data_IF_872942097988
#
_entry.id   IF_872942097988
#
_cell.length_a   1.000
_cell.length_b   1.000
_cell.length_c   1.000
_cell.angle_alpha   90.00
_cell.angle_beta   90.00
_cell.angle_gamma   90.00
#
_symmetry.space_group_name_H-M   'P 1'
#
loop_
_entity.id
_entity.type
_entity.pdbx_description
1 polymer ?
#
# COMPACT_ATOMS: atom_id res chain seq x y z
N UNK A 1 48.93 68.83 26.31
CA UNK A 1 49.13 69.49 25.26
C UNK A 1 48.03 69.11 23.92
N UNK A 2 47.32 69.93 23.09
CA UNK A 2 46.75 69.49 22.37
C UNK A 2 47.15 68.36 21.35
N UNK A 3 46.32 67.11 21.19
CA UNK A 3 46.52 66.60 19.77
C UNK A 3 45.46 67.04 18.74
N UNK A 4 45.57 67.43 17.22
CA UNK A 4 44.92 67.51 16.25
C UNK A 4 44.63 66.12 15.99
N UNK A 5 43.01 65.95 15.61
CA UNK A 5 42.88 64.81 14.96
C UNK A 5 41.79 65.43 13.19
N UNK A 6 42.46 65.27 12.56
CA UNK A 6 41.82 65.40 11.29
C UNK A 6 40.36 64.74 10.95
N UNK A 7 39.46 65.36 10.23
CA UNK A 7 38.62 64.88 9.52
C UNK A 7 38.81 63.80 8.77
N UNK A 8 37.88 62.93 8.98
CA UNK A 8 38.13 61.89 7.87
C UNK A 8 36.44 61.17 7.21
N UNK A 9 36.45 61.60 6.16
CA UNK A 9 35.52 61.64 5.19
C UNK A 9 35.49 59.66 5.26
N UNK A 10 33.54 59.44 5.86
CA UNK A 10 32.99 58.15 5.65
C UNK A 10 32.89 57.77 4.08
N UNK A 11 33.15 57.26 3.85
CA UNK A 11 33.11 56.52 2.27
C UNK A 11 31.66 55.06 2.34
N UNK A 12 30.38 55.48 2.74
CA UNK A 12 29.67 54.33 2.78
C UNK A 12 29.76 53.36 1.75
N UNK A 13 29.90 51.82 2.40
CA UNK A 13 30.21 50.69 1.92
C UNK A 13 28.70 50.23 1.45
N UNK A 14 28.48 50.19 0.31
CA UNK A 14 26.86 49.90 0.69
C UNK A 14 26.85 48.41 -0.06
N UNK A 15 27.06 47.40 0.82
CA UNK A 15 27.18 45.89 0.74
C UNK A 15 25.36 45.81 0.05
N UNK A 16 25.56 45.63 -1.05
CA UNK A 16 24.50 44.72 -1.52
C UNK A 16 24.70 43.30 -1.16
N UNK A 17 24.37 42.68 -0.28
CA UNK A 17 24.24 41.44 0.21
C UNK A 17 23.17 40.66 -0.87
N UNK A 18 24.14 39.87 -1.77
CA UNK A 18 23.12 39.05 -2.45
C UNK A 18 22.72 38.06 -1.70
N UNK A 19 21.46 37.89 -0.84
CA UNK A 19 20.82 36.94 -0.36
C UNK A 19 20.71 35.60 -1.34
N UNK A 20 21.43 34.80 -1.38
CA UNK A 20 21.59 33.46 -2.20
C UNK A 20 20.60 32.87 -1.85
N UNK A 21 19.43 32.34 -2.68
CA UNK A 21 18.67 31.68 -2.28
C UNK A 21 19.14 30.51 -2.62
N UNK A 22 19.65 29.96 -1.44
CA UNK A 22 20.32 28.77 -1.37
C UNK A 22 18.34 27.91 -0.92
N UNK A 23 17.92 27.66 -2.04
CA UNK A 23 16.97 26.66 -2.13
C UNK A 23 17.74 25.40 -1.66
N UNK A 24 17.42 25.25 -0.20
CA UNK A 24 17.82 24.25 0.24
C UNK A 24 16.59 23.49 -0.10
N UNK A 25 17.28 22.46 -1.29
CA UNK A 25 16.52 21.18 -1.74
C UNK A 25 16.45 20.44 -0.46
N UNK A 26 15.19 20.49 0.13
CA UNK A 26 14.85 19.46 1.41
C UNK A 26 15.29 18.10 0.55
N UNK A 27 16.04 17.87 0.86
CA UNK A 27 15.91 16.07 -0.10
C UNK A 27 15.43 15.45 0.95
N UNK A 28 14.05 15.34 0.12
CA UNK A 28 12.82 13.99 0.37
C UNK A 28 13.08 13.49 0.78
N UNK A 29 13.32 12.88 2.16
CA UNK A 29 13.48 11.63 2.68
C UNK A 29 12.89 10.48 2.10
N UNK A 30 13.43 9.64 0.76
CA UNK A 30 12.93 8.49 0.17
C UNK A 30 12.47 7.55 1.05
N UNK A 31 11.08 8.03 1.60
CA UNK A 31 10.43 6.65 2.66
C UNK A 31 10.02 5.80 1.51
N UNK A 32 9.98 4.34 2.21
CA UNK A 32 9.07 3.34 1.99
C UNK A 32 7.44 3.66 2.36
N UNK A 33 6.78 3.36 1.13
CA UNK A 33 5.24 3.71 1.55
C UNK A 33 4.63 2.07 1.73
N UNK A 34 3.63 2.53 2.94
CA UNK A 34 2.97 1.34 2.66
C UNK A 34 1.24 1.48 2.81
N UNK A 35 0.05 0.75 2.61
CA UNK A 35 -0.94 0.80 2.63
C UNK A 35 -1.43 -0.33 3.32
N UNK A 36 -2.36 -0.53 3.79
CA UNK A 36 -3.01 -1.93 4.77
C UNK A 36 -4.47 -1.91 4.41
N UNK A 37 -5.14 -3.79 4.39
CA UNK A 37 -6.05 -3.85 4.76
C UNK A 37 -6.22 -5.09 5.42
N UNK A 38 -7.10 -5.42 6.09
CA UNK A 38 -7.55 -6.47 6.81
C UNK A 38 -8.77 -7.58 6.57
N UNK A 39 -8.89 -8.40 6.45
CA UNK A 39 -9.85 -9.81 5.96
C UNK A 39 -9.87 -10.73 6.97
N UNK A 40 -11.36 -11.26 6.89
CA UNK A 40 -12.05 -12.12 7.85
C UNK A 40 -12.24 -11.92 9.40
N UNK A 41 -12.85 -12.47 9.85
CA UNK A 41 -13.64 -12.11 11.21
C UNK A 41 -12.69 -12.36 12.78
N UNK A 42 -12.17 -11.07 12.55
CA UNK A 42 -11.12 -10.91 13.70
C UNK A 42 -11.42 -9.26 14.17
N UNK A 43 -10.69 -9.17 15.28
CA UNK A 43 -10.74 -7.37 15.82
C UNK A 43 -8.92 -7.37 15.42
N UNK A 44 -8.91 -6.36 14.65
CA UNK A 44 -7.75 -5.90 14.34
C UNK A 44 -7.51 -4.47 14.62
N UNK A 45 -7.96 -3.94 15.70
CA UNK A 45 -7.53 -2.52 16.31
C UNK A 45 -6.29 -3.09 17.46
N UNK A 46 -5.76 -2.35 17.42
CA UNK A 46 -4.45 -2.08 18.69
C UNK A 46 -2.95 -2.66 18.02
N UNK A 47 -3.14 -3.09 16.45
CA UNK A 47 -1.65 -3.82 15.71
C UNK A 47 -1.10 -2.31 15.74
N UNK A 48 -0.19 -2.28 16.20
CA UNK A 48 1.13 -1.52 15.85
C UNK A 48 2.05 -1.92 15.24
N UNK A 49 3.06 -0.93 14.59
CA UNK A 49 4.36 -1.10 13.93
C UNK A 49 5.39 -0.18 14.19
N UNK A 50 6.81 -0.34 13.80
CA UNK A 50 8.05 1.30 14.07
C UNK A 50 7.97 1.43 12.78
N UNK A 51 8.00 2.71 13.03
CA UNK A 51 7.67 3.66 11.82
C UNK A 51 8.72 3.82 11.20
N UNK A 52 9.23 5.12 10.35
CA UNK A 52 10.18 5.45 9.93
C UNK A 52 11.30 6.36 10.93
N UNK A 53 11.31 6.77 12.04
CA UNK A 53 11.43 7.27 13.55
C UNK A 53 11.49 5.95 14.45
N UNK A 54 11.55 4.51 14.05
CA UNK A 54 11.35 3.67 15.23
C UNK A 54 10.38 4.01 16.07
N UNK A 55 9.66 4.94 16.18
CA UNK A 55 8.20 5.06 17.26
C UNK A 55 7.26 3.80 17.01
N UNK A 56 6.86 3.65 17.97
CA UNK A 56 5.40 2.78 17.76
C UNK A 56 4.12 3.59 16.98
N UNK A 57 3.93 3.49 16.49
CA UNK A 57 2.72 3.80 15.51
C UNK A 57 1.51 2.99 15.33
N UNK A 58 0.12 3.35 15.65
CA UNK A 58 -1.42 2.40 15.59
C UNK A 58 -1.69 2.63 14.13
N UNK A 59 -1.73 1.39 13.27
CA UNK A 59 -2.32 0.74 12.27
C UNK A 59 -3.92 1.09 12.46
N UNK A 60 -4.47 1.53 11.35
CA UNK A 60 -5.81 1.78 11.26
C UNK A 60 -6.59 0.85 10.31
N UNK A 61 -7.43 0.11 10.19
CA UNK A 61 -8.29 -0.77 9.06
C UNK A 61 -9.70 -0.40 9.21
N UNK A 62 -9.86 0.30 7.63
CA UNK A 62 -11.29 -0.11 7.15
C UNK A 62 -11.69 -1.29 6.45
N UNK A 63 -12.97 -1.44 7.02
CA UNK A 63 -13.64 -2.82 5.99
C UNK A 63 -13.67 -2.42 4.62
N UNK A 64 -13.75 -0.94 3.84
CA UNK A 64 -14.57 -0.58 3.10
C UNK A 64 -13.16 -0.14 2.39
N UNK A 65 -12.38 0.73 3.09
CA UNK A 65 -11.36 1.66 2.23
C UNK A 65 -10.34 0.75 2.74
N UNK A 66 -9.06 1.54 1.77
CA UNK A 66 -7.75 1.69 2.59
C UNK A 66 -7.41 3.00 3.25
N UNK A 67 -7.14 2.80 4.79
CA UNK A 67 -7.29 4.17 5.19
C UNK A 67 -5.45 4.33 6.09
N UNK A 68 -5.12 5.40 5.69
CA UNK A 68 -3.92 5.53 6.00
C UNK A 68 -2.25 5.01 4.68
N UNK A 69 -1.69 5.99 4.78
CA UNK A 69 -0.35 5.80 4.04
C UNK A 69 0.25 6.10 5.12
N UNK A 70 1.37 4.78 5.37
CA UNK A 70 2.60 4.65 6.49
C UNK A 70 3.84 4.80 6.21
N UNK A 71 4.95 5.40 6.72
CA UNK A 71 6.47 5.41 6.08
C UNK A 71 6.94 4.72 7.16
N UNK A 72 8.09 3.78 6.36
CA UNK A 72 8.94 2.95 6.90
C UNK A 72 10.25 3.23 6.06
N UNK A 73 11.89 3.29 6.88
CA UNK A 73 12.97 3.66 6.29
C UNK A 73 13.30 3.10 5.03
N UNK A 74 13.86 3.57 4.70
CA UNK A 74 14.45 3.19 3.26
C UNK A 74 15.43 1.91 3.07
N UNK A 75 15.00 0.98 2.38
CA UNK A 75 15.38 -0.34 2.19
C UNK A 75 15.01 -0.78 3.23
N UNK A 76 13.98 -0.34 3.23
CA UNK A 76 13.68 -1.87 4.62
C UNK A 76 12.66 -3.25 3.92
N UNK A 77 13.44 -3.96 4.45
CA UNK A 77 12.76 -5.54 3.69
C UNK A 77 12.10 -6.46 4.44
N UNK A 78 11.39 -6.16 5.76
CA UNK A 78 11.05 -6.78 6.32
C UNK A 78 10.29 -5.75 7.55
N UNK A 79 8.53 -5.57 7.50
CA UNK A 79 7.83 -5.07 8.96
C UNK A 79 7.51 -6.05 9.42
N UNK A 80 7.55 -5.39 11.05
CA UNK A 80 7.06 -6.34 12.01
C UNK A 80 5.77 -6.08 12.34
N UNK A 81 4.42 -6.56 12.74
CA UNK A 81 3.38 -5.75 13.76
C UNK A 81 3.26 -6.59 15.02
N UNK A 82 3.09 -5.46 16.09
CA UNK A 82 3.10 -5.60 16.91
C UNK A 82 1.61 -5.43 18.06
N UNK A 83 1.13 -6.25 19.14
CA UNK A 83 0.45 -5.70 20.27
C UNK A 83 0.79 -5.28 21.07
N UNK A 84 0.34 -4.65 21.93
CA UNK A 84 0.84 -4.26 22.96
C UNK A 84 0.23 -5.19 24.20
N UNK A 85 0.66 -5.86 24.95
CA UNK A 85 -0.11 -7.20 26.17
C UNK A 85 0.06 -6.43 27.41
N UNK A 86 -0.31 -6.40 27.98
CA UNK A 86 0.09 -6.67 29.27
C UNK A 86 0.66 -7.59 30.18
N UNK A 87 2.06 -7.69 30.71
CA UNK A 87 2.23 -8.80 31.49
C UNK A 87 1.68 -9.39 33.04
N UNK A 88 1.85 -10.30 33.81
CA UNK A 88 1.44 -10.76 35.44
C UNK A 88 1.41 -9.58 36.06
N UNK A 89 2.60 -8.69 36.05
CA UNK A 89 2.59 -7.65 37.12
C UNK A 89 2.26 -6.07 36.28
N UNK A 90 1.22 -6.10 35.08
CA UNK A 90 0.75 -5.03 34.81
C UNK A 90 1.67 -4.39 33.24
N UNK A 91 3.15 -4.97 33.43
CA UNK A 91 3.87 -3.65 32.68
C UNK A 91 3.36 -4.27 31.07
N UNK A 92 3.37 -3.18 30.04
CA UNK A 92 3.20 -3.62 28.55
C UNK A 92 4.41 -4.39 27.81
N UNK A 93 4.52 -4.78 26.80
CA UNK A 93 5.16 -5.38 26.66
C UNK A 93 4.81 -6.06 24.76
N UNK A 94 5.58 -5.93 23.72
CA UNK A 94 5.31 -6.09 22.45
C UNK A 94 5.07 -6.87 22.18
N UNK A 95 4.20 -7.78 21.50
CA UNK A 95 4.14 -9.34 21.23
C UNK A 95 4.23 -8.81 19.31
N UNK A 96 4.85 -10.05 18.70
CA UNK A 96 4.32 -9.78 17.29
C UNK A 96 3.51 -10.45 17.01
N UNK A 97 2.69 -10.47 15.93
CA UNK A 97 1.45 -11.02 16.05
C UNK A 97 1.51 -11.11 14.14
N UNK A 98 2.16 -10.55 13.36
CA UNK A 98 2.20 -10.52 12.24
C UNK A 98 3.40 -10.09 11.64
N UNK A 99 3.83 -10.50 10.43
CA UNK A 99 5.40 -10.29 9.92
C UNK A 99 5.11 -9.99 8.34
N UNK A 100 5.24 -8.31 7.64
CA UNK A 100 5.31 -8.37 5.99
C UNK A 100 6.86 -8.67 5.19
N UNK A 101 6.91 -9.69 4.54
CA UNK A 101 8.43 -9.69 3.64
C UNK A 101 7.96 -8.35 2.61
N UNK A 102 8.61 -7.11 2.43
CA UNK A 102 8.96 -6.20 1.78
C UNK A 102 9.88 -6.73 0.76
N UNK A 103 10.67 -7.92 0.52
CA UNK A 103 12.00 -8.15 -0.07
C UNK A 103 11.42 -8.29 -1.79
N UNK A 104 12.15 -7.67 -2.39
CA UNK A 104 11.78 -6.89 -3.96
C UNK A 104 10.76 -5.84 -4.45
N UNK A 105 10.11 -5.10 -3.04
CA UNK A 105 9.30 -4.19 -3.29
C UNK A 105 10.52 -2.72 -3.59
N UNK A 106 9.71 -2.20 -4.13
CA UNK A 106 10.98 -0.68 -4.83
C UNK A 106 10.51 0.04 -3.84
N UNK A 107 9.74 0.75 -3.25
CA UNK A 107 9.11 2.05 -3.18
C UNK A 107 7.86 1.95 -2.27
N UNK A 108 6.73 0.99 -2.72
CA UNK A 108 5.26 0.86 -2.23
C UNK A 108 4.64 -0.38 -2.12
N UNK A 109 4.34 -0.52 -0.85
CA UNK A 109 3.77 -2.25 -0.96
C UNK A 109 1.78 -2.14 -0.46
N UNK A 110 1.47 -2.70 -1.10
CA UNK A 110 -0.05 -2.60 -0.35
C UNK A 110 -0.15 -4.51 0.92
N UNK A 111 -0.35 -3.84 1.98
CA UNK A 111 -0.12 -4.92 3.16
C UNK A 111 -1.31 -5.72 3.21
N UNK A 112 -1.86 -6.93 3.09
CA UNK A 112 -2.98 -7.58 3.70
C UNK A 112 -3.05 -8.25 4.87
N UNK A 113 -3.57 -8.05 5.80
CA UNK A 113 -4.01 -9.05 7.23
C UNK A 113 -4.60 -9.73 6.71
N UNK A 114 -5.10 -11.05 7.01
CA UNK A 114 -6.05 -12.27 6.72
C UNK A 114 -6.15 -12.78 8.32
N UNK A 115 -7.05 -13.09 8.89
CA UNK A 115 -7.19 -13.63 9.86
C UNK A 115 -7.22 -15.06 9.90
N UNK A 116 -6.19 -15.40 9.53
CA UNK A 116 -5.46 -16.72 9.35
C UNK A 116 -4.77 -17.20 9.65
N UNK A 117 -4.25 -18.11 10.86
CA UNK A 117 -2.98 -18.36 11.27
C UNK A 117 -1.61 -18.46 9.96
N UNK A 118 -0.52 -17.59 10.16
CA UNK A 118 0.65 -18.12 9.57
C UNK A 118 1.55 -19.44 10.11
N UNK A 119 0.99 -20.39 9.04
CA UNK A 119 1.71 -21.62 9.26
C UNK A 119 3.19 -21.85 9.43
N UNK A 120 3.96 -20.84 8.53
CA UNK A 120 5.05 -20.82 8.45
C UNK A 120 6.28 -20.26 9.72
N UNK A 121 5.86 -18.85 10.45
CA UNK A 121 5.73 -18.19 11.47
C UNK A 121 5.34 -18.30 12.41
N UNK A 122 4.26 -19.40 12.50
CA UNK A 122 3.50 -19.59 13.49
C UNK A 122 2.35 -18.06 14.42
N UNK A 123 2.57 -17.62 13.48
CA UNK A 123 1.85 -16.13 13.75
C UNK A 123 0.09 -16.01 13.43
N UNK A 124 -0.73 -15.05 14.69
CA UNK A 124 -1.93 -15.04 14.85
C UNK A 124 -2.65 -14.60 12.80
N UNK A 125 -1.96 -13.78 12.28
CA UNK A 125 -1.74 -13.73 10.90
C UNK A 125 -1.23 -13.94 9.85
N UNK A 126 -1.54 -13.77 8.68
CA UNK A 126 -0.97 -14.41 7.17
C UNK A 126 -0.78 -12.94 6.51
N UNK A 127 0.46 -12.56 5.89
CA UNK A 127 0.33 -11.27 5.44
C UNK A 127 0.39 -11.92 4.40
N UNK A 128 -0.18 -10.94 3.30
CA UNK A 128 0.11 -10.45 1.51
C UNK A 128 1.01 -9.49 1.31
N UNK A 129 1.57 -9.33 0.43
CA UNK A 129 2.23 -7.88 -0.09
C UNK A 129 2.22 -8.04 -1.29
N UNK A 130 1.53 -6.85 -1.63
CA UNK A 130 1.69 -6.63 -3.39
C UNK A 130 2.87 -5.33 -3.88
N UNK A 131 3.66 -5.42 -4.71
CA UNK A 131 4.27 -4.12 -4.89
C UNK A 131 3.26 -2.57 -5.95
N UNK A 132 3.63 -2.16 -5.39
CA UNK A 132 2.63 -0.72 -5.74
C UNK A 132 2.89 0.48 -6.43
N UNK A 133 4.90 -0.08 -6.63
CA UNK A 133 6.07 0.89 -6.85
C UNK A 133 5.50 1.22 -8.03
N UNK A 134 5.89 2.57 -8.19
CA UNK A 134 5.83 3.36 -9.99
C UNK A 134 6.23 2.32 -11.28
N UNK A 135 5.13 2.28 -11.93
CA UNK A 135 5.12 1.09 -13.17
C UNK A 135 4.75 -0.43 -13.04
N UNK A 136 4.69 -0.81 -11.53
CA UNK A 136 4.33 -2.10 -11.44
C UNK A 136 2.87 -2.30 -11.38
N UNK A 137 2.38 -1.78 -11.07
CA UNK A 137 0.75 -1.63 -10.70
C UNK A 137 -0.29 -0.70 -11.32
N UNK A 138 -0.42 -0.52 -12.66
CA UNK A 138 -1.01 0.70 -13.06
C UNK A 138 -2.12 0.89 -13.82
N UNK A 139 -2.00 2.08 -14.95
CA UNK A 139 -3.48 1.74 -15.76
C UNK A 139 -3.44 0.71 -16.49
N UNK A 140 -4.49 0.27 -16.76
CA UNK A 140 -5.05 -0.63 -17.65
C UNK A 140 -4.66 -2.23 -16.59
N UNK A 141 -3.77 -2.15 -15.82
CA UNK A 141 -3.61 -3.85 -14.97
C UNK A 141 -4.62 -4.28 -14.25
N UNK A 142 -5.02 -5.65 -14.24
CA UNK A 142 -5.77 -6.23 -13.04
C UNK A 142 -4.78 -7.20 -12.42
N UNK A 143 -4.88 -6.89 -10.85
CA UNK A 143 -3.94 -8.03 -10.24
C UNK A 143 -4.95 -8.93 -9.48
N UNK A 144 -5.07 -10.74 -8.85
CA UNK A 144 -6.32 -10.77 -8.24
C UNK A 144 -5.12 -11.23 -7.11
N UNK A 145 -6.10 -11.00 -6.12
CA UNK A 145 -5.58 -11.59 -4.64
C UNK A 145 -6.98 -12.37 -4.43
N UNK A 146 -6.26 -14.10 -4.26
CA UNK A 146 -6.86 -15.32 -3.99
C UNK A 146 -7.06 -15.64 -2.21
N UNK A 147 -7.97 -14.66 -1.79
CA UNK A 147 -8.39 -15.25 -0.34
C UNK A 147 -9.24 -16.78 -0.38
N UNK A 148 -9.95 -17.19 -1.20
CA UNK A 148 -10.96 -18.01 -1.09
C UNK A 148 -10.26 -19.54 -0.83
N UNK A 149 -9.46 -19.78 -0.47
CA UNK A 149 -8.74 -21.02 0.53
C UNK A 149 -8.58 -21.96 -0.85
N UNK A 150 -8.67 -22.69 -1.64
CA UNK A 150 -8.35 -23.45 -2.95
C UNK A 150 -7.94 -22.21 -3.99
N UNK A 151 -6.99 -23.22 -4.52
CA UNK A 151 -6.38 -22.88 -6.09
C UNK A 151 -7.54 -22.67 -7.18
N UNK A 152 -7.89 -21.65 -7.66
CA UNK A 152 -8.83 -21.16 -8.80
C UNK A 152 -8.18 -21.42 -10.20
N UNK A 153 -8.73 -22.18 -11.25
CA UNK A 153 -8.41 -21.99 -12.64
C UNK A 153 -9.35 -20.19 -12.92
N UNK A 154 -8.40 -19.64 -12.94
CA UNK A 154 -8.99 -17.89 -14.07
C UNK A 154 -8.90 -18.32 -15.44
N UNK A 155 -10.06 -17.77 -15.91
CA UNK A 155 -10.10 -17.73 -17.47
C UNK A 155 -10.11 -16.15 -17.24
N UNK A 156 -9.58 -15.53 -18.11
CA UNK A 156 -9.26 -13.72 -18.64
C UNK A 156 -9.46 -13.71 -19.84
N UNK A 157 -10.62 -13.61 -20.50
CA UNK A 157 -10.47 -13.74 -22.31
C UNK A 157 -10.33 -15.00 -22.54
N UNK A 158 -8.98 -15.23 -23.48
CA UNK A 158 -8.78 -16.41 -23.88
C UNK A 158 -7.27 -17.14 -23.17
N UNK A 159 -7.30 -16.00 -22.24
CA UNK A 159 -6.19 -16.63 -21.28
C UNK A 159 -6.83 -17.39 -20.12
N UNK A 160 -6.13 -18.66 -19.77
CA UNK A 160 -5.90 -19.46 -18.46
C UNK A 160 -4.78 -19.70 -17.56
N UNK A 161 -5.31 -18.94 -16.70
CA UNK A 161 -4.00 -19.68 -15.49
C UNK A 161 -4.28 -20.01 -14.23
N UNK A 162 -3.53 -20.66 -13.52
CA UNK A 162 -4.01 -21.07 -11.85
C UNK A 162 -3.75 -19.63 -10.79
N UNK A 163 -4.72 -19.40 -10.13
CA UNK A 163 -4.37 -18.67 -9.01
C UNK A 163 -4.51 -19.29 -7.69
N UNK A 164 -3.13 -19.36 -7.10
CA UNK A 164 -3.06 -20.06 -5.97
C UNK A 164 -3.28 -19.46 -4.67
N UNK A 165 -3.75 -19.70 -3.41
CA UNK A 165 -3.70 -18.69 -2.52
C UNK A 165 -2.60 -17.17 -1.75
N UNK A 166 -3.51 -16.37 -2.43
CA UNK A 166 -2.70 -15.46 -2.43
C UNK A 166 -2.25 -14.26 -3.59
N UNK A 167 -1.51 -13.31 -3.30
CA UNK A 167 -1.51 -12.42 -4.78
C UNK A 167 -0.92 -13.31 -5.81
N UNK A 168 -1.98 -13.42 -7.22
CA UNK A 168 -1.45 -13.72 -8.23
C UNK A 168 -0.95 -12.87 -9.45
N UNK A 169 -0.27 -13.31 -10.69
CA UNK A 169 0.35 -12.33 -11.34
C UNK A 169 -0.78 -11.62 -12.18
N UNK A 170 -0.28 -9.61 -12.55
CA UNK A 170 -0.76 -9.25 -13.49
C UNK A 170 -0.95 -9.14 -14.63
N UNK A 171 -2.37 -9.16 -15.43
CA UNK A 171 -2.59 -9.23 -16.87
C UNK A 171 -2.76 -7.71 -16.92
N UNK A 172 -2.03 -7.13 -18.21
CA UNK A 172 -2.14 -5.81 -19.09
C UNK A 172 -3.09 -5.85 -19.71
N UNK A 173 -4.32 -5.17 -20.09
CA UNK A 173 -5.03 -4.49 -21.40
C UNK A 173 -4.56 -3.22 -21.16
N UNK A 174 -4.58 -3.02 -22.80
CA UNK A 174 -4.96 -1.82 -23.33
C UNK A 174 -5.88 -0.70 -22.56
N UNK A 175 -5.23 0.21 -22.16
CA UNK A 175 -6.05 0.76 -20.97
C UNK A 175 -6.76 1.90 -22.27
N UNK A 176 -6.66 1.72 -23.96
CA UNK A 176 -7.32 2.77 -24.88
C UNK A 176 -8.43 1.91 -25.41
N UNK A 177 -8.12 0.51 -25.27
CA UNK A 177 -9.38 -0.87 -25.55
C UNK A 177 -10.33 -0.94 -24.06
N UNK A 178 -11.51 0.11 -24.19
CA UNK A 178 -12.13 0.05 -22.97
C UNK A 178 -13.42 -1.33 -23.45
N UNK A 179 -12.90 -2.57 -24.12
CA UNK A 179 -13.57 -3.67 -24.33
C UNK A 179 -14.48 -4.51 -22.77
N UNK A 180 -15.40 -4.97 -22.67
CA UNK A 180 -15.44 -5.77 -21.63
C UNK A 180 -14.98 -6.89 -21.51
N UNK A 181 -14.02 -7.30 -20.83
CA UNK A 181 -13.48 -9.22 -20.96
C UNK A 181 -14.18 -9.96 -19.95
N UNK A 182 -14.61 -11.11 -20.31
CA UNK A 182 -15.35 -11.90 -19.39
C UNK A 182 -13.87 -12.09 -19.00
N UNK A 183 -13.97 -12.44 -17.18
CA UNK A 183 -13.25 -13.60 -16.41
C UNK A 183 -14.00 -14.70 -15.72
N UNK A 184 -14.02 -15.46 -15.07
CA UNK A 184 -14.35 -17.10 -14.75
C UNK A 184 -13.36 -17.18 -14.05
N UNK A 185 -13.75 -17.81 -12.92
CA UNK A 185 -13.26 -18.50 -12.29
C UNK A 185 -14.28 -19.78 -12.17
N UNK A 186 -13.11 -21.16 -11.75
CA UNK A 186 -13.69 -22.13 -11.91
C UNK A 186 -13.00 -23.02 -10.87
N UNK A 187 -12.94 -24.04 -9.63
CA UNK A 187 -12.16 -24.69 -8.65
C UNK A 187 -12.22 -25.96 -9.35
N UNK A 188 -11.73 -27.31 -8.81
CA UNK A 188 -11.49 -28.08 -9.26
C UNK A 188 -12.46 -29.31 -7.96
N UNK A 189 -13.54 -29.71 -8.45
CA UNK A 189 -14.20 -30.56 -7.16
C UNK A 189 -13.40 -32.38 -8.11
N UNK A 190 -14.03 -33.27 -7.17
CA UNK A 190 -13.69 -34.29 -7.15
C UNK A 190 -13.12 -34.86 -8.96
N UNK A 191 -13.99 -34.77 -9.88
CA UNK A 191 -13.88 -35.31 -11.11
C UNK A 191 -14.18 -34.25 -12.18
N UNK A 192 -14.39 -32.65 -12.05
CA UNK A 192 -15.01 -31.61 -13.00
C UNK A 192 -14.08 -30.27 -12.18
N UNK A 193 -14.55 -29.48 -13.33
CA UNK A 193 -13.99 -28.33 -12.71
C UNK A 193 -15.46 -27.68 -12.99
N UNK A 194 -15.53 -26.59 -11.75
CA UNK A 194 -16.91 -26.56 -11.57
C UNK A 194 -17.10 -24.70 -11.81
N UNK A 195 -17.08 -23.66 -12.19
CA UNK A 195 -17.47 -22.21 -12.16
C UNK A 195 -17.95 -21.73 -10.90
N UNK A 196 -17.59 -21.52 -10.28
CA UNK A 196 -17.57 -20.24 -8.91
C UNK A 196 -17.93 -18.81 -9.09
N UNK A 197 -17.42 -18.62 -10.48
CA UNK A 197 -17.78 -17.00 -10.92
C UNK A 197 -17.70 -16.65 -12.12
N UNK A 198 -18.48 -16.05 -12.83
CA UNK A 198 -18.13 -15.16 -14.42
C UNK A 198 -18.96 -14.15 -14.29
N UNK A 199 -18.66 -12.87 -14.74
CA UNK A 199 -18.21 -11.64 -14.98
C UNK A 199 -17.75 -11.03 -16.39
N UNK A 200 -18.52 -9.98 -16.77
CA UNK A 200 -17.82 -9.27 -17.45
C UNK A 200 -16.87 -8.11 -16.96
N UNK A 201 -15.52 -7.71 -16.92
CA UNK A 201 -14.73 -6.77 -16.24
C UNK A 201 -14.27 -5.98 -17.72
N UNK A 202 -13.97 -4.25 -17.03
CA UNK A 202 -13.82 -3.45 -18.07
C UNK A 202 -12.82 -3.11 -16.92
N UNK A 203 -11.12 -2.72 -17.67
CA UNK A 203 -10.15 -2.09 -17.03
C UNK A 203 -10.29 -0.43 -16.70
N UNK A 204 -10.10 -0.17 -15.90
CA UNK A 204 -10.26 1.25 -15.37
C UNK A 204 -8.88 1.57 -16.24
N UNK A 205 -9.04 2.98 -17.33
CA UNK A 205 -8.18 3.64 -18.20
C UNK A 205 -6.99 4.24 -17.70
N UNK A 206 -7.24 4.69 -16.20
CA UNK A 206 -6.07 5.86 -15.44
C UNK A 206 -5.70 5.21 -13.98
N UNK A 207 -6.33 3.66 -13.75
CA UNK A 207 -5.70 3.18 -12.72
C UNK A 207 -5.47 1.47 -12.40
N UNK A 208 -4.84 0.93 -11.78
CA UNK A 208 -5.05 -0.42 -11.58
C UNK A 208 -5.87 -0.74 -10.86
N UNK A 209 -6.27 -2.06 -10.92
CA UNK A 209 -7.82 -2.96 -10.62
C UNK A 209 -7.01 -4.20 -9.77
N UNK A 210 -7.68 -3.97 -8.66
CA UNK A 210 -7.39 -5.26 -7.70
C UNK A 210 -8.51 -5.90 -7.49
N UNK A 211 -8.51 -7.39 -8.07
CA UNK A 211 -10.29 -8.21 -7.76
C UNK A 211 -9.07 -8.99 -6.72
N UNK A 212 -10.36 -9.15 -5.14
CA UNK A 212 -10.15 -9.92 -4.14
C UNK A 212 -11.20 -10.95 -4.31
N UNK A 213 -10.86 -11.86 -4.31
CA UNK A 213 -11.61 -13.26 -4.08
C UNK A 213 -11.78 -13.56 -2.85
N UNK A 214 -12.69 -13.62 -2.19
CA UNK A 214 -12.76 -13.94 -1.03
C UNK A 214 -13.87 -15.10 -0.87
N UNK A 215 -13.57 -15.95 0.00
CA UNK A 215 -14.45 -17.19 0.59
C UNK A 215 -15.82 -16.78 0.51
N UNK A 216 -17.14 -18.35 0.18
CA UNK A 216 -18.24 -17.66 0.14
C UNK A 216 -18.90 -17.39 1.48
N UNK A 217 -19.59 -16.55 0.97
CA UNK A 217 -20.89 -16.01 1.88
C UNK A 217 -21.61 -17.13 3.13
N UNK A 218 -22.33 -18.17 2.46
CA UNK A 218 -22.65 -19.46 2.47
C UNK A 218 -21.90 -20.35 3.11
N UNK A 219 -22.34 -20.75 4.18
CA UNK A 219 -21.22 -22.81 4.70
C UNK A 219 -21.91 -23.16 3.55
N UNK A 220 -21.07 -24.15 3.05
CA UNK A 220 -21.51 -25.13 1.62
C UNK A 220 -21.80 -24.27 0.26
N UNK A 221 -21.51 -23.52 0.03
CA UNK A 221 -21.39 -23.01 -0.99
C UNK A 221 -19.74 -22.77 -1.85
N UNK A 222 -19.87 -22.70 -2.98
CA UNK A 222 -18.77 -22.75 -4.19
C UNK A 222 -18.98 -21.72 -4.50
N UNK A 223 -19.75 -20.49 -4.72
CA UNK A 223 -19.34 -19.50 -4.93
C UNK A 223 -18.44 -18.43 -4.22
N UNK A 224 -17.62 -17.98 -5.11
CA UNK A 224 -16.89 -16.97 -4.22
C UNK A 224 -17.16 -15.74 -4.36
N UNK A 225 -17.06 -14.77 -3.75
CA UNK A 225 -17.07 -13.09 -3.67
C UNK A 225 -15.88 -12.65 -4.12
N UNK A 226 -16.59 -11.89 -4.76
CA UNK A 226 -15.40 -10.54 -5.77
C UNK A 226 -15.52 -9.46 -5.24
N UNK A 227 -14.64 -8.73 -4.84
CA UNK A 227 -14.17 -7.47 -4.73
C UNK A 227 -13.76 -6.76 -5.30
N UNK A 228 -14.11 -5.73 -6.31
CA UNK A 228 -13.10 -4.73 -6.87
C UNK A 228 -13.02 -3.52 -6.11
N UNK A 229 -11.51 -2.93 -6.13
CA UNK A 229 -11.18 -1.74 -6.00
C UNK A 229 -10.53 -1.09 -7.21
N UNK A 230 -11.28 0.14 -7.21
CA UNK A 230 -10.38 0.65 -8.20
C UNK A 230 -9.56 1.74 -7.30
N UNK A 231 -8.28 2.90 -7.80
CA UNK A 231 -7.49 3.87 -7.01
C UNK A 231 -6.98 4.52 -7.48
N UNK A 232 -7.13 6.12 -7.61
CA UNK A 232 -6.42 6.81 -8.28
C UNK A 232 -5.68 7.38 -7.38
N UNK A 233 -3.89 7.59 -7.71
CA UNK A 233 -2.90 7.82 -7.21
C UNK A 233 -3.57 9.06 -6.50
N UNK A 234 -2.46 8.85 -4.93
CA UNK A 234 -2.82 10.19 -3.89
C UNK A 234 -1.65 11.41 -4.94
N UNK A 235 -2.18 12.44 -5.73
CA UNK A 235 -1.00 13.27 -5.71
C UNK A 235 0.18 13.24 -4.87
N UNK A 236 0.77 13.84 -5.43
CA UNK A 236 2.35 14.66 -4.48
C UNK A 236 1.11 15.79 -4.04
N UNK A 237 1.51 16.29 -2.94
CA UNK A 237 1.00 17.61 -2.65
C UNK A 237 1.44 18.47 -3.54
N UNK A 238 0.22 18.76 -4.43
CA UNK A 238 0.35 19.85 -5.56
C UNK A 238 0.54 20.88 -4.03
N UNK A 239 1.56 21.67 -4.61
CA UNK A 239 2.21 23.24 -4.03
C UNK A 239 0.78 23.94 -4.20
N UNK A 240 -0.15 24.05 -3.43
CA UNK A 240 -0.87 25.45 -3.11
C UNK A 240 -0.41 26.34 -3.81
N UNK A 241 0.25 26.50 -4.48
CA UNK A 241 0.57 28.47 -4.86
C UNK A 241 -1.02 29.26 -4.52
N UNK A 242 -0.55 29.27 -3.14
CA UNK A 242 -1.44 30.62 -2.59
C UNK A 242 -0.87 31.76 -3.54
N UNK A 243 -1.39 32.16 -4.60
CA UNK A 243 -1.57 32.96 -5.27
C UNK A 243 -2.64 34.05 -5.15
N UNK A 244 -3.05 34.30 -3.74
CA UNK A 244 -4.08 35.56 -3.51
C UNK A 244 -3.45 36.90 -3.56
N UNK A 245 -3.95 38.00 -4.19
CA UNK A 245 -5.15 38.62 -4.37
C UNK A 245 -4.35 39.55 -5.09
N UNK A 246 -4.49 40.18 -6.91
CA UNK A 246 -3.95 41.78 -7.39
C UNK A 246 -4.29 41.86 -8.42
N UNK A 247 -4.78 42.98 -8.39
CA UNK A 247 -5.63 43.62 -8.97
C UNK A 247 -6.97 43.05 -10.48
#
# INVERSE_FOLDING_TARGET
MKSNIRSLITFGLIILGSGGLLAQEESEEKTFQFTTRAFGNDYFDGIYFKDAEDELALLKFSPYERIGVYNLPEGTTEVAFVRLVADRLGKEREETIAVANLEGIESRAFIVFVAKRDTRRNLPYTIHVADESPGKFEAGKLRFLNLSGPPLLARVGDETYSLEYGFGGDIQFDPNNIEEVRFQFAVRTSDEWKIVFSSGFRAHPEVGTLAILKPPAQIDSLQIQVERTHRRYYFDPIEAEEGSPGE
#
